data_IF_674102734011
#
_entry.id   IF_674102734011
#
_cell.length_a   1.000
_cell.length_b   1.000
_cell.length_c   1.000
_cell.angle_alpha   90.00
_cell.angle_beta   90.00
_cell.angle_gamma   90.00
#
_symmetry.space_group_name_H-M   'P 1'
#
loop_
_entity.id
_entity.type
_entity.pdbx_description
1 polymer ?
#
# COMPACT_ATOMS: atom_id res chain seq x y z
N UNK A 1 14.08 -0.34 -10.26
CA UNK A 1 13.99 -1.99 -9.89
C UNK A 1 14.23 -1.88 -8.52
N UNK A 2 15.25 -1.26 -8.09
CA UNK A 2 16.07 -1.26 -6.45
C UNK A 2 14.41 -1.03 -5.48
N UNK A 3 13.28 -0.13 -6.06
CA UNK A 3 12.24 0.04 -5.48
C UNK A 3 11.23 -1.08 -5.13
N UNK A 4 10.99 -1.83 -6.28
CA UNK A 4 9.82 -2.39 -6.15
C UNK A 4 10.93 -4.13 -5.06
N UNK A 5 11.84 -3.65 -5.57
CA UNK A 5 12.63 -5.09 -4.69
C UNK A 5 12.57 -4.80 -2.85
N UNK A 6 12.34 -3.42 -2.70
CA UNK A 6 12.36 -2.84 -1.32
C UNK A 6 11.09 -3.14 -0.79
N UNK A 7 9.79 -2.75 -1.84
CA UNK A 7 8.48 -2.95 -1.34
C UNK A 7 8.01 -4.38 -1.10
N UNK A 8 9.10 -5.50 -1.91
CA UNK A 8 8.56 -6.94 -1.84
C UNK A 8 9.42 -7.30 -0.27
N UNK A 9 10.44 -6.87 -0.25
CA UNK A 9 11.46 -6.94 1.02
C UNK A 9 10.82 -6.45 2.29
N UNK A 10 10.17 -5.71 2.42
CA UNK A 10 9.29 -4.88 3.07
C UNK A 10 8.00 -6.06 3.83
N UNK A 11 7.52 -6.26 2.49
CA UNK A 11 6.76 -7.40 2.69
C UNK A 11 6.67 -8.83 3.00
N UNK A 12 7.74 -9.11 2.86
CA UNK A 12 8.19 -10.55 2.94
C UNK A 12 8.28 -10.46 4.64
N UNK A 13 9.46 -9.65 4.79
CA UNK A 13 10.27 -9.66 5.94
C UNK A 13 8.94 -8.61 6.93
N UNK A 14 7.86 -8.56 7.28
CA UNK A 14 6.99 -7.66 7.57
C UNK A 14 7.57 -7.60 9.07
N UNK A 15 7.22 -9.05 9.76
CA UNK A 15 7.69 -9.19 11.36
C UNK A 15 9.02 -8.69 11.87
N UNK A 16 9.91 -8.45 11.17
CA UNK A 16 11.23 -7.57 11.37
C UNK A 16 11.46 -6.28 11.94
N UNK A 17 10.46 -5.83 11.10
CA UNK A 17 10.62 -4.37 11.13
C UNK A 17 9.44 -4.07 11.87
N UNK A 18 8.26 -4.42 12.29
CA UNK A 18 6.73 -4.06 12.90
C UNK A 18 6.20 -5.05 13.77
N UNK A 19 6.31 -5.37 15.08
CA UNK A 19 5.47 -6.08 16.16
C UNK A 19 3.87 -6.26 15.07
N UNK A 20 3.34 -7.46 14.98
CA UNK A 20 1.63 -7.79 14.73
C UNK A 20 1.53 -7.32 13.46
N UNK A 21 2.17 -7.81 12.37
CA UNK A 21 2.00 -7.75 10.85
C UNK A 21 0.99 -7.29 10.41
N UNK A 22 0.28 -6.37 10.77
CA UNK A 22 -1.10 -5.73 10.54
C UNK A 22 -0.86 -4.89 9.50
N UNK A 23 -1.97 -4.65 8.60
CA UNK A 23 -1.93 -3.64 7.87
C UNK A 23 -1.84 -2.35 7.94
N UNK A 24 -1.93 -1.77 8.96
CA UNK A 24 -1.84 -0.46 9.58
C UNK A 24 -0.25 -0.67 9.98
N UNK A 25 0.68 -1.62 9.96
CA UNK A 25 1.82 -1.54 10.66
C UNK A 25 2.27 -1.14 9.66
N UNK A 26 2.51 -1.67 8.57
CA UNK A 26 2.67 -2.35 7.04
C UNK A 26 2.85 -0.76 7.07
N UNK A 27 1.27 -0.08 5.89
CA UNK A 27 1.46 1.37 5.53
C UNK A 27 2.09 2.27 6.45
N UNK A 28 2.33 1.71 8.25
CA UNK A 28 2.94 2.94 8.53
C UNK A 28 4.53 2.91 8.36
N UNK A 29 5.05 1.71 8.00
CA UNK A 29 6.26 1.30 7.59
C UNK A 29 6.23 1.87 6.22
N UNK A 30 5.51 1.93 5.37
CA UNK A 30 5.91 2.59 3.85
C UNK A 30 6.31 3.74 4.14
N UNK A 31 5.23 4.61 4.73
CA UNK A 31 4.89 5.46 5.12
C UNK A 31 6.35 6.79 5.74
N UNK A 32 6.87 5.81 6.34
CA UNK A 32 8.18 5.97 7.39
C UNK A 32 9.63 6.09 6.01
N UNK A 33 9.21 5.03 5.19
CA UNK A 33 9.82 4.75 4.47
C UNK A 33 9.90 6.02 3.03
N UNK A 34 8.81 6.56 2.85
CA UNK A 34 8.70 7.64 1.73
C UNK A 34 9.04 8.70 2.20
N UNK A 35 9.18 9.02 3.71
CA UNK A 35 9.86 10.32 4.12
C UNK A 35 10.79 10.44 4.18
N UNK A 36 11.95 9.09 4.80
CA UNK A 36 12.67 9.14 4.63
C UNK A 36 14.01 8.95 3.27
N UNK A 37 13.12 9.36 1.85
CA UNK A 37 13.11 9.25 0.61
C UNK A 37 12.31 10.46 -0.02
N UNK A 38 12.15 11.36 0.87
CA UNK A 38 11.88 13.44 0.79
C UNK A 38 10.53 13.16 -0.03
N UNK A 39 9.69 12.24 0.34
CA UNK A 39 8.13 11.46 0.24
C UNK A 39 8.57 11.76 -1.80
N UNK A 40 9.12 11.15 -2.37
CA UNK A 40 9.68 11.00 -3.69
C UNK A 40 8.71 9.16 -3.84
N UNK A 41 8.66 8.68 -3.09
CA UNK A 41 8.15 7.15 -3.34
C UNK A 41 6.64 7.10 -3.62
N UNK A 42 5.96 7.64 -2.71
CA UNK A 42 4.28 7.53 -3.11
C UNK A 42 3.90 9.06 -3.91
N UNK A 43 4.50 9.98 -4.13
CA UNK A 43 4.37 11.00 -4.53
C UNK A 43 3.29 10.77 -6.07
N UNK A 44 2.09 11.27 -5.87
CA UNK A 44 0.88 10.99 -6.41
C UNK A 44 0.60 9.46 -6.90
N UNK A 45 0.94 8.51 -5.54
CA UNK A 45 -0.13 7.48 -5.82
C UNK A 45 -1.20 7.29 -5.51
N UNK A 46 -1.92 8.20 -4.37
CA UNK A 46 -3.32 8.32 -4.68
C UNK A 46 -4.13 9.05 -5.10
N UNK A 47 -3.71 9.81 -5.95
CA UNK A 47 -3.78 10.16 -7.31
C UNK A 47 -4.45 9.31 -8.30
N UNK A 48 -3.21 8.19 -8.94
CA UNK A 48 -2.66 7.51 -9.45
C UNK A 48 -4.06 6.55 -9.42
N UNK A 49 -4.04 6.13 -7.94
CA UNK A 49 -5.05 4.75 -7.47
C UNK A 49 -6.29 5.23 -7.69
N UNK A 50 -6.65 6.49 -7.36
CA UNK A 50 -8.36 7.18 -7.48
C UNK A 50 -8.16 7.27 -9.26
N UNK A 51 -7.65 7.44 -9.95
CA UNK A 51 -7.76 7.47 -11.63
C UNK A 51 -8.19 6.15 -11.83
N UNK A 52 -6.76 5.39 -11.58
CA UNK A 52 -7.11 4.45 -12.25
C UNK A 52 -7.98 3.01 -11.70
N UNK A 53 -8.41 3.36 -10.44
CA UNK A 53 -9.17 2.26 -10.18
C UNK A 53 -10.57 2.89 -9.76
N UNK A 54 -11.05 3.85 -10.26
CA UNK A 54 -11.78 5.19 -9.74
C UNK A 54 -12.53 5.16 -8.31
N UNK A 55 -11.61 5.01 -7.70
CA UNK A 55 -11.52 5.33 -6.30
C UNK A 55 -11.89 6.52 -5.46
N UNK A 56 -12.40 6.75 -4.55
CA UNK A 56 -12.54 7.98 -4.12
C UNK A 56 -11.47 8.64 -3.52
N UNK A 57 -11.28 9.85 -3.80
CA UNK A 57 -9.97 11.44 -3.88
C UNK A 57 -10.29 11.69 -2.81
N UNK A 58 -10.96 11.26 -1.73
CA UNK A 58 -10.96 11.76 -0.45
C UNK A 58 -10.56 10.90 0.75
N UNK A 59 -10.04 9.20 -0.04
CA UNK A 59 -9.35 9.03 1.06
C UNK A 59 -8.01 8.65 0.81
N UNK A 60 -7.27 8.82 1.90
CA UNK A 60 -5.39 8.17 1.88
C UNK A 60 -5.47 7.07 1.30
N UNK A 61 -4.34 6.49 0.58
CA UNK A 61 -4.55 5.70 -0.52
C UNK A 61 -4.64 4.26 0.42
N UNK A 62 -4.23 4.06 2.01
CA UNK A 62 -4.42 3.08 2.99
C UNK A 62 -6.01 2.82 2.92
N UNK A 63 -6.92 3.75 2.72
CA UNK A 63 -8.11 3.64 2.85
C UNK A 63 -8.72 3.51 1.59
N UNK A 64 -8.16 3.65 0.79
CA UNK A 64 -8.40 3.54 -1.11
C UNK A 64 -8.51 1.71 -1.18
N UNK A 65 -7.36 1.33 -0.66
CA UNK A 65 -6.74 -0.29 -0.85
C UNK A 65 -7.89 -0.67 -0.28
N UNK A 66 -8.02 -0.45 1.14
CA UNK A 66 -9.77 -1.32 1.93
C UNK A 66 -10.47 -1.24 1.31
N UNK A 67 -10.64 0.00 0.28
CA UNK A 67 -12.08 0.30 -0.18
C UNK A 67 -12.20 -0.85 -1.40
N UNK A 68 -10.91 -0.57 -1.88
CA UNK A 68 -10.84 -1.21 -3.11
C UNK A 68 -11.46 -2.89 -3.57
N UNK A 69 -10.72 -3.40 -2.23
CA UNK A 69 -11.31 -5.01 -1.90
C UNK A 69 -12.48 -5.12 -1.09
N UNK A 70 -12.77 -4.26 -0.21
CA UNK A 70 -14.19 -4.38 0.56
C UNK A 70 -14.89 -3.23 0.60
N UNK A 71 -15.48 -2.62 -0.48
CA UNK A 71 -16.20 -1.66 -0.65
C UNK A 71 -17.60 -1.84 0.00
N UNK A 72 -18.30 -2.99 0.12
CA UNK A 72 -19.73 -3.58 0.47
C UNK A 72 -19.64 -3.36 1.96
N UNK A 73 -18.05 -3.79 2.66
CA UNK A 73 -18.28 -4.17 4.16
C UNK A 73 -16.98 -3.36 4.62
N UNK A 74 -16.80 -2.13 4.22
CA UNK A 74 -15.18 -0.98 4.40
C UNK A 74 -15.55 -0.65 5.72
N UNK A 75 -16.61 -0.64 6.57
CA UNK A 75 -16.54 -0.38 8.17
C UNK A 75 -16.30 -2.16 9.02
N UNK A 76 -15.90 -3.35 8.35
CA UNK A 76 -15.67 -4.29 8.94
C UNK A 76 -14.39 -4.39 10.01
N UNK A 77 -14.51 -4.81 10.97
CA UNK A 77 -13.36 -5.62 11.72
C UNK A 77 -12.42 -6.34 10.80
N UNK A 78 -11.36 -6.24 10.85
CA UNK A 78 -10.28 -6.72 9.63
C UNK A 78 -9.91 -8.21 10.58
N UNK A 79 -10.40 -9.37 9.79
CA UNK A 79 -9.36 -10.93 10.62
C UNK A 79 -7.93 -10.81 10.00
N UNK A 80 -7.29 -11.94 10.75
CA UNK A 80 -6.02 -12.00 10.20
C UNK A 80 -5.52 -12.05 8.66
N UNK A 81 -6.59 -12.93 8.77
CA UNK A 81 -6.63 -13.35 6.81
C UNK A 81 -7.07 -11.80 5.62
N UNK A 82 -7.72 -10.75 5.97
CA UNK A 82 -8.01 -9.40 5.91
C UNK A 82 -6.72 -8.99 5.80
N UNK A 83 -5.68 -8.75 6.84
CA UNK A 83 -5.13 -8.01 6.98
C UNK A 83 -4.02 -8.34 5.75
N UNK A 84 -3.70 -10.27 5.61
CA UNK A 84 -2.79 -10.38 4.73
C UNK A 84 -3.66 -9.93 3.50
N UNK A 85 -4.42 -10.33 2.95
CA UNK A 85 -4.99 -9.79 1.72
C UNK A 85 -4.82 -8.06 1.69
N UNK A 86 -5.14 -7.27 2.42
CA UNK A 86 -4.83 -5.68 2.27
C UNK A 86 -3.20 -5.42 2.02
N UNK A 87 -2.12 -6.16 2.83
CA UNK A 87 -1.17 -6.02 2.92
C UNK A 87 -0.46 -6.57 1.09
N UNK A 88 -0.90 -7.18 0.34
CA UNK A 88 -0.77 -8.35 -0.89
C UNK A 88 -1.68 -7.33 -1.85
N UNK A 89 -2.53 -6.82 -1.81
CA UNK A 89 -3.13 -5.54 -2.60
C UNK A 89 -2.23 -4.22 -2.47
N UNK A 90 -1.82 -3.87 -1.39
CA UNK A 90 -0.95 -2.49 -1.56
C UNK A 90 0.17 -2.46 -1.78
N UNK A 91 1.04 -3.77 -1.71
CA UNK A 91 2.33 -4.49 -2.42
C UNK A 91 2.06 -4.11 -3.97
N UNK A 92 1.13 -5.18 -4.36
CA UNK A 92 0.95 -5.28 -5.95
C UNK A 92 0.30 -3.91 -6.51
N UNK A 93 -0.17 -2.89 -5.55
CA UNK A 93 -0.54 -1.73 -6.49
C UNK A 93 0.88 -0.56 -6.58
N UNK A 94 1.71 -0.36 -5.53
CA UNK A 94 3.09 -0.35 -5.38
C UNK A 94 4.06 -0.23 -6.77
N UNK A 95 3.77 -1.78 -7.18
CA UNK A 95 4.22 -2.20 -7.56
C UNK A 95 3.94 -1.78 -9.53
N UNK A 96 2.56 -1.93 -9.23
CA UNK A 96 2.57 -1.56 -10.66
C UNK A 96 2.36 -0.03 -11.12
N UNK A 97 1.75 0.55 -9.78
CA UNK A 97 2.18 2.38 -9.65
C UNK A 97 3.89 2.63 -9.86
N UNK A 98 4.70 1.71 -9.25
CA UNK A 98 6.10 1.94 -10.33
C UNK A 98 6.59 1.82 -11.35
N UNK A 99 5.92 0.38 -11.94
CA UNK A 99 6.56 0.11 -13.24
C UNK A 99 5.50 1.24 -14.21
N UNK A 100 4.55 2.14 -14.15
CA UNK A 100 4.35 2.63 -14.95
C UNK A 100 5.01 4.12 -15.27
N UNK A 101 4.90 4.85 -14.20
CA UNK A 101 5.52 6.07 -13.54
C UNK A 101 7.31 6.05 -14.06
N UNK A 102 8.09 4.83 -13.96
CA UNK A 102 9.56 4.77 -14.31
C UNK A 102 9.35 4.23 -15.40
N UNK A 103 8.48 4.58 -16.90
CA UNK A 103 9.24 4.28 -17.69
C UNK A 103 10.36 2.77 -17.93
N UNK A 104 9.74 1.51 -17.42
CA UNK A 104 10.31 0.40 -17.65
C UNK A 104 9.41 -0.15 -18.92
#
# INVERSE_FOLDING_TARGET
MKEIELFRHIKDCIGMFVPDSTYSNYVSLIIGYDLAKDNILLEGFSEWLASKYKLPTNFAFSQQIKYYLFKKDFTKTLTKEDEMLLIHCLYEKLVEFWKENNKI
#
